data_IF_233030017082
#
_entry.id   IF_233030017082
#
_cell.length_a   1.000
_cell.length_b   1.000
_cell.length_c   1.000
_cell.angle_alpha   90.00
_cell.angle_beta   90.00
_cell.angle_gamma   90.00
#
_symmetry.space_group_name_H-M   'P 1'
#
loop_
_entity.id
_entity.type
_entity.pdbx_description
1 polymer ?
#
# COMPACT_ATOMS: atom_id res chain seq x y z
N UNK A 1 -8.69 15.18 -21.97
CA UNK A 1 -9.53 14.77 -23.30
C UNK A 1 -9.16 13.18 -23.72
N UNK A 2 -7.43 13.67 -23.80
CA UNK A 2 -6.79 12.52 -24.81
C UNK A 2 -6.73 11.29 -24.39
N UNK A 3 -7.01 10.90 -23.22
CA UNK A 3 -7.05 9.43 -22.61
C UNK A 3 -8.36 8.54 -22.99
N UNK A 4 -9.35 9.39 -22.92
CA UNK A 4 -10.54 9.06 -23.14
C UNK A 4 -10.36 8.44 -24.90
N UNK A 5 -10.09 9.37 -25.24
CA UNK A 5 -9.76 8.61 -26.68
C UNK A 5 -8.45 7.59 -27.16
N UNK A 6 -7.91 7.50 -26.47
CA UNK A 6 -6.91 6.14 -26.89
C UNK A 6 -7.45 4.77 -25.68
N UNK A 7 -8.43 5.21 -25.02
CA UNK A 7 -9.09 3.97 -24.60
C UNK A 7 -10.52 3.65 -25.30
N UNK A 8 -11.13 4.48 -25.95
CA UNK A 8 -12.22 4.32 -27.29
C UNK A 8 -11.45 3.83 -28.59
N UNK A 9 -10.05 4.27 -29.10
CA UNK A 9 -9.21 3.70 -30.28
C UNK A 9 -9.09 2.53 -29.86
N UNK A 10 -8.72 2.08 -28.77
CA UNK A 10 -8.46 0.54 -28.57
C UNK A 10 -9.63 -0.47 -28.26
N UNK A 11 -11.01 -0.21 -28.15
CA UNK A 11 -11.61 -0.88 -28.28
C UNK A 11 -12.78 -0.86 -29.32
N UNK A 12 -12.27 -0.12 -30.33
CA UNK A 12 -12.94 -0.29 -31.96
C UNK A 12 -12.63 -1.75 -32.41
N UNK A 13 -11.65 -2.30 -32.48
CA UNK A 13 -11.29 -3.88 -32.75
C UNK A 13 -12.28 -4.85 -31.87
N UNK A 14 -12.82 -4.51 -31.12
CA UNK A 14 -13.85 -5.39 -29.80
C UNK A 14 -13.08 -6.19 -29.30
N UNK A 15 -11.98 -6.34 -28.76
CA UNK A 15 -10.88 -6.72 -28.62
C UNK A 15 -11.19 -7.90 -27.15
N UNK A 16 -11.01 -9.24 -27.03
CA UNK A 16 -10.45 -9.93 -25.94
C UNK A 16 -9.72 -9.62 -25.23
N UNK A 17 -8.82 -8.54 -25.25
CA UNK A 17 -7.74 -8.21 -23.91
C UNK A 17 -7.03 -6.67 -24.70
N UNK A 18 -7.28 -5.87 -23.30
CA UNK A 18 -7.22 -4.48 -23.58
C UNK A 18 -5.79 -4.16 -22.98
N UNK A 19 -4.82 -3.96 -22.84
CA UNK A 19 -3.79 -3.05 -22.20
C UNK A 19 -3.49 -1.55 -22.35
N UNK A 20 -3.44 -1.47 -20.98
CA UNK A 20 -3.55 0.45 -20.14
C UNK A 20 -2.55 0.71 -19.67
N UNK A 21 -1.57 1.72 -20.45
CA UNK A 21 -0.18 1.94 -19.74
C UNK A 21 -0.50 3.41 -18.87
N UNK A 22 -0.62 3.16 -17.76
CA UNK A 22 -0.59 3.99 -16.49
C UNK A 22 -2.23 5.32 -16.88
N UNK A 23 -3.08 4.77 -17.17
CA UNK A 23 -4.36 5.05 -17.72
C UNK A 23 -5.27 6.36 -16.92
N UNK A 24 -4.40 6.62 -16.12
CA UNK A 24 -4.81 7.61 -14.75
C UNK A 24 -3.74 8.37 -14.63
N UNK A 25 -2.55 8.54 -15.02
CA UNK A 25 -1.46 9.50 -14.51
C UNK A 25 -1.87 10.54 -14.86
N UNK A 26 -1.74 11.78 -14.18
CA UNK A 26 -1.68 12.87 -14.34
C UNK A 26 -3.08 13.90 -14.50
N UNK A 27 -3.96 12.71 -14.07
CA UNK A 27 -5.85 13.16 -14.13
C UNK A 27 -5.61 13.77 -12.43
N UNK A 28 -6.76 14.64 -12.88
CA UNK A 28 -8.03 14.74 -11.33
C UNK A 28 -8.75 13.88 -11.22
N UNK A 29 -8.41 13.48 -9.66
CA UNK A 29 -9.67 12.63 -8.96
C UNK A 29 -10.91 12.36 -9.95
N UNK A 30 -11.55 13.36 -10.20
CA UNK A 30 -13.01 13.26 -10.90
C UNK A 30 -12.70 12.33 -12.26
N UNK A 31 -11.72 12.92 -13.14
CA UNK A 31 -11.48 12.12 -14.14
C UNK A 31 -10.78 10.94 -13.90
N UNK A 32 -9.91 10.68 -13.19
CA UNK A 32 -9.87 9.19 -12.66
C UNK A 32 -10.91 8.18 -12.10
N UNK A 33 -12.09 8.74 -11.66
CA UNK A 33 -13.22 7.97 -11.11
C UNK A 33 -13.83 7.42 -12.22
N UNK A 34 -13.94 8.37 -13.37
CA UNK A 34 -14.62 8.01 -14.70
C UNK A 34 -13.99 7.14 -15.59
N UNK A 35 -12.56 7.29 -15.86
CA UNK A 35 -11.78 5.88 -16.33
C UNK A 35 -11.97 4.60 -15.59
N UNK A 36 -12.22 4.51 -14.41
CA UNK A 36 -12.29 3.64 -13.39
C UNK A 36 -13.62 3.02 -13.58
N UNK A 37 -14.42 3.66 -14.33
CA UNK A 37 -16.04 3.61 -14.51
C UNK A 37 -15.78 2.20 -15.39
N UNK A 38 -14.80 2.99 -16.65
CA UNK A 38 -14.59 2.78 -17.57
C UNK A 38 -14.20 1.09 -18.15
N UNK A 39 -13.12 0.79 -17.19
CA UNK A 39 -12.57 0.10 -17.19
C UNK A 39 -13.49 -1.06 -16.38
N UNK A 40 -14.27 -0.76 -14.93
CA UNK A 40 -15.26 -2.07 -14.50
C UNK A 40 -16.13 -2.01 -15.37
N UNK A 41 -16.91 -1.59 -16.99
CA UNK A 41 -17.54 -1.45 -17.56
C UNK A 41 -17.08 -2.87 -18.41
N UNK A 42 -16.07 -2.63 -19.10
CA UNK A 42 -15.27 -3.49 -19.74
C UNK A 42 -15.35 -4.84 -19.38
N UNK A 43 -14.45 -4.94 -18.00
CA UNK A 43 -14.67 -6.28 -17.54
C UNK A 43 -16.01 -6.84 -17.45
N UNK A 44 -16.63 -6.28 -16.88
CA UNK A 44 -18.52 -6.53 -16.90
C UNK A 44 -18.70 -6.94 -18.36
N UNK A 45 -17.86 -6.78 -19.66
CA UNK A 45 -19.07 -6.93 -21.22
C UNK A 45 -17.95 -8.35 -21.20
N UNK A 46 -17.08 -8.76 -20.53
CA UNK A 46 -16.31 -10.18 -20.63
C UNK A 46 -14.64 -9.33 -21.14
N UNK A 47 -14.24 -8.29 -21.70
CA UNK A 47 -13.00 -7.68 -21.51
C UNK A 47 -11.72 -7.81 -20.78
N UNK A 48 -10.73 -8.62 -20.79
CA UNK A 48 -9.55 -8.98 -19.95
C UNK A 48 -8.56 -7.53 -20.48
N UNK A 49 -8.85 -6.63 -19.00
CA UNK A 49 -7.72 -5.47 -18.93
C UNK A 49 -6.74 -5.84 -18.15
N UNK A 50 -5.64 -5.69 -19.03
CA UNK A 50 -3.86 -5.69 -18.61
C UNK A 50 -3.80 -4.14 -18.16
N UNK A 51 -3.66 -3.70 -17.16
CA UNK A 51 -3.09 -2.35 -17.00
C UNK A 51 -1.91 -2.25 -15.86
N UNK A 52 -0.55 -1.29 -15.92
CA UNK A 52 0.39 -0.67 -15.68
C UNK A 52 -0.27 0.49 -14.35
N UNK A 53 0.43 0.60 -13.38
CA UNK A 53 -0.34 1.62 -12.22
C UNK A 53 1.18 2.11 -11.39
N UNK A 54 0.91 3.40 -11.05
CA UNK A 54 1.92 3.41 -9.62
C UNK A 54 0.83 3.80 -8.78
N UNK A 55 -0.58 3.57 -8.56
CA UNK A 55 -1.27 4.41 -7.64
C UNK A 55 -1.80 2.95 -7.36
N UNK A 56 -1.61 2.45 -6.23
CA UNK A 56 -1.58 1.38 -5.58
C UNK A 56 -3.25 0.99 -4.97
N UNK A 57 -4.17 2.46 -4.82
CA UNK A 57 -5.31 2.79 -4.36
C UNK A 57 -6.27 2.05 -5.74
N UNK A 58 -5.79 2.75 -7.25
CA UNK A 58 -6.42 1.40 -8.14
C UNK A 58 -6.61 0.40 -8.43
N UNK A 59 -5.15 0.03 -8.51
CA UNK A 59 -4.85 -1.56 -8.33
C UNK A 59 -5.92 -2.54 -7.40
N UNK A 60 -6.11 -2.08 -5.99
CA UNK A 60 -6.79 -2.37 -4.74
C UNK A 60 -8.26 -2.41 -5.65
N UNK A 61 -8.79 -1.70 -6.29
CA UNK A 61 -9.90 -1.10 -6.32
C UNK A 61 -10.40 -1.52 -7.72
N UNK A 62 -9.90 -1.73 -8.73
CA UNK A 62 -10.05 -2.64 -10.23
C UNK A 62 -9.50 -3.87 -9.98
N UNK A 63 -8.58 -4.31 -9.65
CA UNK A 63 -7.59 -5.54 -10.31
C UNK A 63 -8.35 -6.52 -9.57
N UNK A 64 -8.37 -8.01 -10.20
CA UNK A 64 -8.58 -9.31 -9.61
C UNK A 64 -7.59 -9.63 -9.18
N UNK A 65 -6.35 -9.34 -10.10
CA UNK A 65 -5.07 -10.25 -9.54
C UNK A 65 -4.06 -8.67 -9.83
N UNK A 66 -3.33 -8.82 -9.11
CA UNK A 66 -1.92 -7.95 -8.95
C UNK A 66 -0.28 -8.59 -8.85
N UNK A 67 0.14 -8.21 -9.90
CA UNK A 67 1.99 -8.45 -9.68
C UNK A 67 2.64 -7.39 -9.43
N UNK A 68 3.09 -7.08 -8.01
CA UNK A 68 3.99 -6.03 -8.04
C UNK A 68 5.60 -6.89 -8.34
N UNK A 69 5.87 -5.62 -9.36
CA UNK A 69 7.24 -5.49 -10.22
C UNK A 69 8.38 -4.80 -9.62
N UNK A 70 9.66 -5.11 -9.62
CA UNK A 70 10.52 -4.79 -8.90
C UNK A 70 11.72 -5.16 -9.25
N UNK A 71 12.61 -4.77 -9.86
CA UNK A 71 13.84 -5.08 -10.52
C UNK A 71 13.78 -5.98 -11.83
N UNK A 72 12.74 -5.56 -12.27
CA UNK A 72 12.69 -6.30 -13.73
C UNK A 72 12.43 -7.78 -13.40
N UNK A 73 11.43 -7.91 -11.68
CA UNK A 73 11.09 -9.50 -11.44
C UNK A 73 9.78 -9.02 -10.55
N UNK A 74 9.09 -10.30 -10.79
CA UNK A 74 7.73 -10.10 -10.05
C UNK A 74 8.21 -10.46 -8.75
N UNK A 75 8.04 -9.75 -8.22
CA UNK A 75 8.22 -9.70 -6.17
C UNK A 75 6.85 -10.36 -5.42
N UNK A 76 5.65 -10.25 -5.59
CA UNK A 76 4.63 -10.88 -5.56
C UNK A 76 3.36 -10.95 -6.57
N UNK A 77 2.93 -12.02 -6.89
CA UNK A 77 1.82 -12.15 -7.52
C UNK A 77 0.32 -13.14 -6.93
N UNK A 78 -1.26 -12.34 -7.12
CA UNK A 78 -1.95 -12.67 -6.27
C UNK A 78 -3.58 -11.76 -6.09
N UNK A 79 -4.13 -12.41 -5.62
CA UNK A 79 -5.61 -11.18 -5.91
C UNK A 79 -5.05 -9.95 -4.54
N UNK A 80 -5.47 -9.12 -4.73
CA UNK A 80 -5.40 -7.30 -3.63
C UNK A 80 -5.63 -7.76 -2.51
N UNK A 81 -6.86 -8.47 -2.03
CA UNK A 81 -6.96 -9.42 -0.69
C UNK A 81 -6.24 -10.57 -0.24
N UNK A 82 -5.46 -11.39 -0.73
CA UNK A 82 -4.55 -12.66 -0.52
C UNK A 82 -3.13 -11.34 -0.29
N UNK A 83 -2.78 -10.81 -1.02
CA UNK A 83 -1.76 -10.40 -0.53
C UNK A 83 -1.41 -8.92 0.75
N UNK A 84 -2.94 -8.27 0.81
CA UNK A 84 -3.06 -7.27 2.09
C UNK A 84 -2.63 -8.76 3.31
N UNK A 85 -3.84 -9.93 3.00
CA UNK A 85 -3.55 -11.03 4.82
C UNK A 85 -2.39 -11.67 4.45
N UNK A 86 -1.51 -12.20 3.26
CA UNK A 86 -0.54 -12.83 3.31
C UNK A 86 0.53 -11.56 4.19
N UNK A 87 0.67 -10.25 4.96
CA UNK A 87 1.61 -9.86 5.56
C UNK A 87 1.23 -10.10 7.09
N UNK A 88 0.09 -10.49 7.25
CA UNK A 88 -0.54 -10.87 8.28
C UNK A 88 -0.74 -9.76 9.45
N UNK A 89 -1.83 -9.84 10.25
CA UNK A 89 -2.08 -8.96 11.24
C UNK A 89 -2.40 -7.34 10.58
N UNK A 90 -3.15 -6.78 11.34
CA UNK A 90 -2.77 -5.39 11.33
C UNK A 90 -1.82 -4.63 11.68
N UNK A 91 -1.76 -3.02 11.19
CA UNK A 91 -0.56 -2.58 11.43
C UNK A 91 -0.80 -1.39 12.55
N UNK A 92 0.36 -1.34 13.60
CA UNK A 92 0.39 -0.02 14.20
C UNK A 92 1.68 0.93 13.88
N UNK A 93 1.27 1.67 13.23
CA UNK A 93 3.01 2.41 13.40
C UNK A 93 2.47 3.76 14.55
N UNK A 94 3.86 3.67 15.14
CA UNK A 94 4.35 5.15 16.06
C UNK A 94 5.22 5.67 15.75
N UNK A 95 5.41 7.24 16.18
CA UNK A 95 6.28 7.89 16.38
C UNK A 95 6.91 8.51 17.81
N UNK A 96 8.20 8.32 17.89
CA UNK A 96 8.67 8.70 19.50
C UNK A 96 9.22 9.53 19.21
N UNK A 97 8.96 10.48 20.00
CA UNK A 97 9.91 12.10 19.95
C UNK A 97 11.81 11.79 20.26
N UNK A 98 11.88 11.01 21.23
CA UNK A 98 13.04 11.06 21.68
C UNK A 98 13.49 9.43 20.57
N UNK A 99 14.21 9.89 19.78
CA UNK A 99 14.72 8.86 19.00
C UNK A 99 15.98 7.90 19.14
N UNK A 100 16.85 8.26 20.77
CA UNK A 100 17.54 6.66 21.04
C UNK A 100 16.45 6.28 22.06
N UNK A 101 15.55 6.20 22.06
CA UNK A 101 14.33 5.02 22.86
C UNK A 101 14.04 4.11 21.90
N UNK A 102 13.85 4.33 20.52
CA UNK A 102 12.91 3.84 19.36
C UNK A 102 13.49 2.52 19.45
N UNK A 103 14.81 2.05 19.77
CA UNK A 103 15.29 0.14 19.84
C UNK A 103 14.75 0.05 21.48
N UNK A 104 15.02 0.77 22.17
CA UNK A 104 14.66 0.01 23.79
C UNK A 104 13.05 -0.01 23.95
N UNK A 105 12.34 0.43 23.07
CA UNK A 105 10.81 0.08 22.96
C UNK A 105 10.65 -0.75 22.01
N UNK A 106 11.43 -1.08 20.74
CA UNK A 106 11.14 -1.94 19.63
C UNK A 106 11.50 -3.58 20.68
N UNK A 107 12.79 -3.64 21.40
CA UNK A 107 12.83 -4.42 22.21
C UNK A 107 11.66 -4.97 23.20
N UNK A 108 11.07 -3.96 24.14
CA UNK A 108 10.47 -4.04 24.93
C UNK A 108 8.30 -4.81 24.76
N UNK A 109 8.52 -4.02 23.63
CA UNK A 109 6.86 -4.66 22.72
C UNK A 109 7.04 -6.29 21.80
N UNK A 110 8.48 -6.19 21.39
CA UNK A 110 8.75 -7.33 20.56
C UNK A 110 8.26 -8.55 21.64
N UNK A 111 8.08 -9.04 22.18
CA UNK A 111 7.84 -10.08 23.19
C UNK A 111 6.03 -9.96 23.85
N UNK A 112 5.42 -8.92 23.42
CA UNK A 112 4.50 -8.63 24.07
C UNK A 112 2.89 -9.35 23.67
N UNK A 113 1.95 -9.91 24.04
CA UNK A 113 0.91 -10.51 23.52
C UNK A 113 0.44 -9.87 22.68
N UNK A 114 0.24 -10.44 21.27
CA UNK A 114 -0.91 -10.29 19.90
C UNK A 114 0.22 -9.16 18.99
N UNK A 115 1.58 -9.36 20.04
CA UNK A 115 2.65 -8.89 18.79
C UNK A 115 3.08 -9.94 17.79
N UNK A 116 3.21 -9.40 16.18
CA UNK A 116 3.63 -10.33 15.46
C UNK A 116 5.04 -10.24 14.69
N UNK A 117 5.07 -9.21 14.41
CA UNK A 117 6.63 -8.48 14.16
C UNK A 117 6.44 -7.06 15.03
N UNK A 118 7.79 -6.09 14.80
CA UNK A 118 8.30 -5.03 15.20
C UNK A 118 9.53 -4.41 14.05
N UNK A 119 9.28 -3.77 13.44
CA UNK A 119 10.11 -2.99 12.63
C UNK A 119 10.32 -1.75 12.94
N UNK A 120 11.68 -1.43 13.19
CA UNK A 120 12.65 0.17 13.73
C UNK A 120 12.67 1.13 12.56
N UNK A 121 12.27 2.16 12.50
CA UNK A 121 12.21 3.60 11.87
C UNK A 121 13.03 4.54 12.68
N UNK A 122 13.62 5.36 11.78
CA UNK A 122 14.10 6.54 12.14
C UNK A 122 13.90 7.14 13.85
N UNK A 123 12.73 7.80 13.76
CA UNK A 123 11.65 8.34 14.69
C UNK A 123 10.55 7.16 14.97
N UNK A 124 10.81 6.08 14.89
CA UNK A 124 9.41 5.21 15.46
C UNK A 124 9.22 3.88 15.32
N UNK A 125 8.30 3.02 15.10
CA UNK A 125 7.88 1.85 14.91
C UNK A 125 6.73 1.37 14.10
N UNK A 126 6.70 -0.23 13.50
CA UNK A 126 5.82 -0.17 12.65
C UNK A 126 5.67 -1.74 13.30
N UNK A 127 4.64 -1.84 13.82
CA UNK A 127 4.03 -2.70 14.90
C UNK A 127 2.99 -3.69 13.92
N UNK A 128 3.16 -5.22 13.68
CA UNK A 128 2.11 -6.08 13.48
C UNK A 128 1.35 -6.51 14.68
N UNK A 129 0.05 -6.76 14.57
CA UNK A 129 -0.41 -6.65 15.42
C UNK A 129 -1.62 -7.83 15.30
N UNK A 130 -2.26 -8.63 16.19
CA UNK A 130 -3.24 -9.49 16.13
C UNK A 130 -4.76 -8.90 16.46
N UNK A 131 -4.73 -7.99 17.06
CA UNK A 131 -5.95 -7.49 17.71
C UNK A 131 -5.14 -5.47 18.04
N UNK A 132 -5.44 -5.10 17.35
CA UNK A 132 -4.81 -3.34 17.51
C UNK A 132 -5.67 -3.01 19.26
N UNK A 133 -6.96 -3.73 19.96
CA UNK A 133 -7.75 -3.56 20.74
C UNK A 133 -7.28 -4.13 22.15
N UNK A 134 -5.93 -5.46 21.52
CA UNK A 134 -5.53 -5.98 22.68
C UNK A 134 -3.82 -5.53 22.70
N UNK A 135 -3.44 -5.49 21.63
CA UNK A 135 -1.76 -4.85 21.67
C UNK A 135 -1.61 -2.96 21.95
N UNK A 136 -2.60 -2.29 21.67
CA UNK A 136 -2.11 -1.17 22.04
C UNK A 136 -2.06 -0.93 23.35
N UNK A 137 -2.94 -1.10 24.38
CA UNK A 137 -2.69 -0.96 25.85
C UNK A 137 -1.53 -1.56 26.52
N UNK A 138 -0.98 -3.14 25.85
CA UNK A 138 0.26 -3.16 26.05
C UNK A 138 0.93 -2.40 25.76
N UNK A 139 1.23 -2.04 24.27
CA UNK A 139 2.43 -1.12 23.72
C UNK A 139 2.70 0.46 24.60
N UNK A 140 1.53 0.80 24.87
CA UNK A 140 1.41 2.34 25.98
C UNK A 140 2.02 1.76 27.10
N UNK A 141 1.58 0.68 27.69
CA UNK A 141 2.28 0.40 29.03
C UNK A 141 3.91 0.62 28.89
N UNK A 142 4.17 0.07 27.76
CA UNK A 142 5.77 -0.36 27.85
C UNK A 142 6.21 1.08 27.46
N UNK A 143 5.62 1.71 26.50
CA UNK A 143 6.48 3.02 25.81
C UNK A 143 5.76 3.74 27.60
N UNK A 144 5.30 3.74 28.18
CA UNK A 144 5.13 4.45 29.82
C UNK A 144 6.28 4.29 30.63
N UNK A 145 6.73 2.72 30.79
CA UNK A 145 7.70 2.29 31.54
C UNK A 145 9.18 2.73 31.29
N UNK A 146 9.00 3.28 30.09
CA UNK A 146 10.39 3.70 29.30
C UNK A 146 10.14 5.25 29.48
N UNK A 147 9.50 5.62 29.82
CA UNK A 147 9.58 7.46 29.70
C UNK A 147 9.71 7.65 28.43
N UNK A 148 8.70 6.85 27.40
CA UNK A 148 9.38 7.27 26.18
C UNK A 148 8.34 7.66 26.01
N UNK A 149 7.79 9.58 25.22
CA UNK A 149 6.99 9.77 24.60
C UNK A 149 6.10 9.70 23.26
N UNK A 150 5.29 9.50 22.81
CA UNK A 150 4.35 9.09 21.84
C UNK A 150 4.20 10.14 21.28
N UNK A 151 4.88 11.01 19.99
CA UNK A 151 4.05 11.92 19.46
C UNK A 151 2.83 11.71 18.27
N UNK A 152 2.88 9.96 18.11
CA UNK A 152 2.05 10.16 17.06
C UNK A 152 1.55 8.50 16.96
N UNK A 153 0.31 7.68 16.90
CA UNK A 153 -0.11 6.60 16.74
C UNK A 153 -0.88 6.62 15.81
N UNK A 154 -0.83 5.55 14.81
CA UNK A 154 -1.80 5.02 13.92
C UNK A 154 -2.17 3.74 13.83
N UNK A 155 -3.55 3.35 13.43
CA UNK A 155 -3.56 1.92 12.87
C UNK A 155 -4.13 1.76 11.99
N UNK A 156 -3.97 0.82 11.01
CA UNK A 156 -4.82 0.68 9.59
C UNK A 156 -4.59 -1.23 9.63
N UNK A 157 -6.02 -1.51 8.76
CA UNK A 157 -5.64 -2.96 8.17
C UNK A 157 -4.57 -2.85 7.13
N UNK A 158 -3.78 -3.88 6.40
CA UNK A 158 -2.99 -4.06 5.86
C UNK A 158 -3.53 -3.56 4.04
N UNK A 159 -2.89 -2.69 3.65
CA UNK A 159 -2.67 -2.29 2.21
C UNK A 159 -1.99 -2.49 1.51
N UNK A 160 -2.18 -2.31 0.04
CA UNK A 160 -1.02 -2.98 -0.62
C UNK A 160 0.17 -2.03 -1.19
N UNK A 161 0.26 -0.70 -0.27
CA UNK A 161 1.48 -0.02 -0.11
C UNK A 161 2.07 -0.96 0.77
N UNK A 162 1.44 -1.43 2.12
CA UNK A 162 2.16 -2.03 2.97
C UNK A 162 3.19 -3.58 2.19
N UNK A 163 1.97 -3.94 1.61
CA UNK A 163 2.35 -5.32 0.65
C UNK A 163 3.18 -5.00 -0.26
N UNK A 164 3.39 -3.65 -0.87
CA UNK A 164 4.60 -3.51 -1.59
C UNK A 164 6.23 -2.96 -0.88
N UNK A 165 5.37 -2.34 -0.02
CA UNK A 165 6.88 -1.86 0.90
C UNK A 165 7.96 -3.47 1.11
N UNK A 166 6.96 -4.31 1.96
CA UNK A 166 7.15 -5.10 2.14
C UNK A 166 7.98 -6.36 1.45
N UNK A 167 7.83 -6.12 0.12
CA UNK A 167 8.48 -6.63 -1.11
C UNK A 167 9.39 -6.19 -1.63
N UNK A 168 9.49 -5.06 -1.61
CA UNK A 168 10.40 -4.39 -2.25
C UNK A 168 11.44 -3.21 -1.16
N UNK A 169 10.97 -3.39 -0.05
CA UNK A 169 12.09 -2.51 1.10
C UNK A 169 12.03 -0.80 0.82
N UNK A 170 11.06 -0.71 0.06
CA UNK A 170 11.14 0.80 -0.40
C UNK A 170 9.60 1.34 -0.59
N UNK A 171 9.13 2.83 -0.64
CA UNK A 171 7.71 3.53 -0.94
C UNK A 171 7.69 3.25 -2.11
N UNK A 172 6.66 3.39 -2.43
CA UNK A 172 6.46 3.81 -4.39
C UNK A 172 6.62 4.81 -4.82
N UNK A 173 6.53 6.34 -3.61
CA UNK A 173 6.83 7.40 -3.45
C UNK A 173 8.08 7.79 -3.94
N UNK A 174 9.11 6.90 -3.54
CA UNK A 174 10.44 6.97 -3.25
C UNK A 174 10.82 7.07 -5.06
N UNK A 175 10.54 6.36 -6.00
CA UNK A 175 10.60 6.04 -6.64
C UNK A 175 9.76 7.34 -8.24
N UNK A 176 9.06 8.48 -7.61
CA UNK A 176 8.86 9.27 -8.37
C UNK A 176 9.59 10.60 -9.00
N UNK A 177 10.25 10.95 -10.12
CA UNK A 177 11.27 11.90 -9.97
C UNK A 177 10.60 13.21 -9.72
N UNK A 178 11.78 13.65 -8.65
CA UNK A 178 11.24 15.12 -8.09
C UNK A 178 10.84 15.72 -9.17
N UNK A 179 9.57 16.42 -9.15
CA UNK A 179 9.41 17.60 -10.44
C UNK A 179 10.83 18.74 -10.75
N UNK A 180 11.41 18.67 -11.63
CA UNK A 180 12.33 19.64 -11.46
C UNK A 180 11.81 21.07 -11.28
N UNK A 181 11.29 22.03 -10.15
CA UNK A 181 11.21 23.18 -10.04
C UNK A 181 11.46 23.67 -11.47
N UNK A 182 11.07 24.11 -12.04
CA UNK A 182 11.45 25.45 -13.10
C UNK A 182 10.28 26.73 -13.36
#
# INVERSE_FOLDING_TARGET
MKRKLDIACGLLPDPKVLFLDEPTLGLDVQSRLRIWAHVRAMRERGITVVMTTNYLDEADQLCDRIAIIDGGRIKALGAPNELKVGLGGDLVSLTVREEDRVEKLAAAVRDLPAIRAVTTKPNGLDIRVDSPEKALPAILEAANRLTCQLEFIDYHRPRLDDVFIAHTGRSIKDDQPKAEDS
#
